data_IF_620512671246
#
_entry.id   IF_620512671246
#
_cell.length_a   1.000
_cell.length_b   1.000
_cell.length_c   1.000
_cell.angle_alpha   90.00
_cell.angle_beta   90.00
_cell.angle_gamma   90.00
#
_symmetry.space_group_name_H-M   'P 1'
#
loop_
_entity.id
_entity.type
_entity.pdbx_description
1 polymer ?
#
# COMPACT_ATOMS: atom_id res chain seq x y z
N UNK A 1 11.62 5.79 -0.84
CA UNK A 1 10.91 4.32 -0.28
C UNK A 1 12.39 3.72 -0.50
N UNK A 2 13.37 3.63 0.33
CA UNK A 2 14.38 2.49 0.99
C UNK A 2 13.69 1.59 1.40
N UNK A 3 13.45 0.05 0.29
CA UNK A 3 13.30 -0.80 1.02
C UNK A 3 14.43 -1.67 1.99
N UNK A 4 14.06 -2.69 2.69
CA UNK A 4 15.66 -2.96 3.41
C UNK A 4 14.92 -4.54 2.45
N UNK A 5 15.32 -4.82 1.04
CA UNK A 5 15.21 -6.64 0.81
C UNK A 5 16.25 -6.93 -0.08
N UNK A 6 16.91 -7.84 -0.09
CA UNK A 6 18.08 -8.44 -0.23
C UNK A 6 18.12 -8.58 -1.51
N UNK A 7 19.35 -8.22 -2.13
CA UNK A 7 20.09 -9.17 -2.92
C UNK A 7 21.51 -8.95 -2.42
N UNK A 8 22.10 -10.14 -2.65
CA UNK A 8 23.57 -10.56 -2.55
C UNK A 8 24.72 -9.50 -2.83
N UNK A 9 24.99 -8.78 -2.03
CA UNK A 9 26.48 -7.90 -2.33
C UNK A 9 26.05 -6.43 -1.57
N UNK A 10 26.51 -6.58 -0.32
CA UNK A 10 27.19 -5.43 0.44
C UNK A 10 26.20 -4.08 0.07
N UNK A 11 24.70 -4.14 0.49
CA UNK A 11 24.24 -2.60 0.67
C UNK A 11 22.42 -3.22 1.12
N UNK A 12 22.59 -3.24 2.21
CA UNK A 12 20.79 -3.56 3.14
C UNK A 12 19.68 -2.84 2.62
N UNK A 13 20.11 -2.88 1.51
CA UNK A 13 18.56 -1.85 0.87
C UNK A 13 17.81 -2.20 -0.79
N UNK A 14 16.53 -2.87 -0.73
CA UNK A 14 15.99 -2.73 -2.22
C UNK A 14 16.13 -1.41 -2.82
N UNK A 15 16.13 -1.78 -4.36
CA UNK A 15 15.96 0.03 -4.69
C UNK A 15 15.60 -0.09 -6.05
N UNK A 16 13.92 0.55 -6.03
CA UNK A 16 13.84 0.30 -7.09
C UNK A 16 14.53 0.95 -8.94
N UNK A 17 14.87 0.01 -9.04
CA UNK A 17 16.02 0.44 -10.19
C UNK A 17 15.41 0.96 -11.69
N UNK A 18 14.01 0.81 -11.56
CA UNK A 18 14.08 1.12 -12.91
C UNK A 18 12.21 1.76 -12.52
N UNK A 19 11.72 2.72 -12.73
CA UNK A 19 10.88 3.15 -12.46
C UNK A 19 9.86 3.94 -13.93
N UNK A 20 9.15 2.50 -14.20
CA UNK A 20 8.06 2.86 -15.29
C UNK A 20 7.29 4.02 -15.76
N UNK A 21 7.79 4.54 -17.02
CA UNK A 21 6.75 5.71 -17.39
C UNK A 21 5.25 5.11 -17.16
N UNK A 22 4.36 6.28 -17.50
CA UNK A 22 2.48 6.29 -17.49
C UNK A 22 2.68 5.48 -18.81
N UNK A 23 3.33 4.70 -19.51
CA UNK A 23 2.37 4.11 -20.97
C UNK A 23 2.99 3.03 -20.77
N UNK A 24 4.23 2.52 -20.21
CA UNK A 24 4.54 0.94 -19.65
C UNK A 24 3.82 0.41 -18.87
N UNK A 25 3.46 1.39 -17.56
CA UNK A 25 2.26 1.73 -16.69
C UNK A 25 1.23 0.97 -17.14
N UNK A 26 0.37 1.23 -18.25
CA UNK A 26 -0.53 0.62 -18.88
C UNK A 26 -0.31 -0.23 -19.60
N UNK A 27 0.79 -0.38 -20.53
CA UNK A 27 0.87 -1.77 -21.18
C UNK A 27 1.23 -3.18 -20.23
N UNK A 28 1.89 -2.67 -18.81
CA UNK A 28 1.44 -3.96 -18.00
C UNK A 28 0.84 -4.04 -17.77
N UNK A 29 -0.20 -2.95 -16.57
CA UNK A 29 -1.73 -3.29 -16.62
C UNK A 29 -2.31 -4.29 -16.92
N UNK A 30 -2.86 -4.11 -18.56
CA UNK A 30 -3.12 -5.10 -19.02
C UNK A 30 -2.79 -6.38 -19.56
N UNK A 31 -1.48 -6.36 -18.84
CA UNK A 31 -0.80 -7.90 -19.72
C UNK A 31 -0.99 -8.67 -18.30
N UNK A 32 -1.49 -8.12 -17.12
CA UNK A 32 -1.53 -8.53 -16.14
C UNK A 32 -2.78 -8.57 -15.98
N UNK A 33 -3.66 -9.72 -15.73
CA UNK A 33 -5.54 -9.47 -15.42
C UNK A 33 -5.12 -10.83 -13.94
N UNK A 34 -4.36 -11.10 -13.72
CA UNK A 34 -4.73 -12.22 -12.38
C UNK A 34 -3.29 -12.19 -11.58
N UNK A 35 -3.00 -12.31 -10.90
CA UNK A 35 -2.37 -12.46 -9.40
C UNK A 35 -2.64 -14.39 -8.99
N UNK A 36 -1.73 -15.38 -9.22
CA UNK A 36 -2.19 -16.48 -8.81
C UNK A 36 -1.47 -16.94 -7.11
N UNK A 37 0.08 -15.83 -7.62
CA UNK A 37 0.69 -16.60 -6.17
C UNK A 37 1.27 -15.44 -5.30
N UNK A 38 1.73 -15.16 -4.41
CA UNK A 38 2.50 -14.17 -3.53
C UNK A 38 3.68 -13.60 -4.42
N UNK A 39 4.77 -14.74 -4.94
CA UNK A 39 5.82 -14.66 -5.41
C UNK A 39 6.12 -13.71 -6.28
N UNK A 40 4.68 -13.60 -7.50
CA UNK A 40 4.47 -12.59 -8.56
C UNK A 40 4.98 -10.86 -7.90
N UNK A 41 4.70 -10.67 -7.02
CA UNK A 41 4.55 -9.60 -6.27
C UNK A 41 6.57 -8.91 -6.58
N UNK A 42 7.59 -9.67 -6.55
CA UNK A 42 8.90 -9.26 -6.18
C UNK A 42 9.05 -8.89 -7.79
N UNK A 43 8.36 -9.44 -8.81
CA UNK A 43 8.24 -9.02 -10.68
C UNK A 43 7.73 -7.88 -10.73
N UNK A 44 6.53 -8.00 -10.02
CA UNK A 44 5.50 -6.65 -10.01
C UNK A 44 5.88 -5.38 -9.28
N UNK A 45 6.46 -5.52 -8.31
CA UNK A 45 7.04 -4.67 -7.26
C UNK A 45 7.56 -3.28 -8.23
N UNK A 46 7.94 -3.41 -9.31
CA UNK A 46 8.19 -2.12 -10.08
C UNK A 46 6.96 -1.21 -10.46
N UNK A 47 5.84 -1.89 -10.94
CA UNK A 47 4.89 -1.32 -11.43
C UNK A 47 4.07 -0.86 -10.27
N UNK A 48 4.07 -1.76 -9.38
CA UNK A 48 2.89 -1.10 -8.03
C UNK A 48 3.59 0.12 -7.83
N UNK A 49 4.95 0.47 -7.88
CA UNK A 49 5.94 1.58 -7.18
C UNK A 49 5.67 2.69 -7.67
N UNK A 50 5.77 2.64 -9.48
CA UNK A 50 5.70 2.97 -10.42
C UNK A 50 4.47 3.99 -10.55
N UNK A 51 3.58 3.05 -10.16
CA UNK A 51 1.53 3.85 -10.38
C UNK A 51 1.76 5.02 -8.64
N UNK A 52 2.44 4.67 -7.51
CA UNK A 52 2.44 5.26 -6.23
C UNK A 52 3.51 6.77 -6.97
N UNK A 53 4.68 6.37 -7.52
CA UNK A 53 4.77 7.63 -7.70
C UNK A 53 4.36 8.50 -9.04
N UNK A 54 3.64 7.71 -9.80
CA UNK A 54 2.74 8.61 -10.90
C UNK A 54 1.73 8.28 -10.43
N UNK A 55 1.39 8.75 -9.26
CA UNK A 55 -0.36 8.33 -9.26
C UNK A 55 -1.35 9.24 -9.72
N UNK A 56 -0.38 10.48 -10.17
CA UNK A 56 -1.71 11.45 -10.34
C UNK A 56 -2.11 12.05 -11.85
N UNK A 57 -0.93 10.59 -12.57
CA UNK A 57 -1.05 11.07 -13.54
C UNK A 57 -1.53 9.63 -14.45
N UNK A 58 -1.71 8.61 -13.60
CA UNK A 58 -2.32 7.20 -13.94
C UNK A 58 -3.79 7.29 -14.09
N UNK A 59 -4.22 6.54 -14.74
CA UNK A 59 -5.74 6.76 -14.77
C UNK A 59 -6.34 6.47 -13.83
N UNK A 60 -7.73 6.21 -13.40
CA UNK A 60 -8.65 5.86 -12.51
C UNK A 60 -8.66 4.01 -12.39
N UNK A 61 -8.96 3.65 -13.41
CA UNK A 61 -9.27 2.79 -13.79
C UNK A 61 -8.16 1.38 -13.24
N UNK A 62 -6.56 2.51 -14.29
CA UNK A 62 -5.31 1.74 -13.71
C UNK A 62 -4.88 2.05 -12.07
N UNK A 63 -5.44 2.66 -11.59
CA UNK A 63 -5.15 2.99 -9.89
C UNK A 63 -5.92 1.71 -9.32
N UNK A 64 -7.19 1.84 -9.42
CA UNK A 64 -7.99 0.81 -9.01
C UNK A 64 -7.94 -0.49 -9.37
N UNK A 65 -7.35 -0.78 -10.46
CA UNK A 65 -6.93 -2.45 -10.87
C UNK A 65 -5.57 -2.67 -10.12
N UNK A 66 -4.89 -1.58 -9.80
CA UNK A 66 -3.67 -2.40 -9.04
C UNK A 66 -3.97 -2.42 -7.43
N UNK A 67 -4.50 -1.63 -7.15
CA UNK A 67 -5.12 -1.74 -5.74
C UNK A 67 -5.91 -3.14 -5.56
N UNK A 68 -6.62 -3.54 -6.57
CA UNK A 68 -7.40 -4.90 -6.62
C UNK A 68 -6.65 -5.98 -6.29
N UNK A 69 -5.67 -5.50 -7.34
CA UNK A 69 -4.13 -6.84 -7.54
C UNK A 69 -3.58 -6.66 -6.23
N UNK A 70 -3.63 -5.67 -5.28
CA UNK A 70 -2.49 -5.57 -4.19
C UNK A 70 -3.37 -5.95 -3.40
N UNK A 71 -4.35 -6.41 -3.21
CA UNK A 71 -5.11 -6.79 -2.00
C UNK A 71 -5.46 -7.94 -2.22
N UNK A 72 -5.46 -8.74 -3.70
CA UNK A 72 -5.28 -9.83 -3.45
C UNK A 72 -3.76 -10.82 -3.63
N UNK A 73 -2.73 -10.63 -3.92
CA UNK A 73 -1.81 -10.42 -2.72
C UNK A 73 -2.00 -10.43 -1.24
N UNK A 74 -2.27 -9.36 -0.73
CA UNK A 74 -2.59 -9.77 0.70
C UNK A 74 -3.46 -10.94 0.81
N UNK A 75 -4.32 -11.21 0.23
CA UNK A 75 -5.18 -12.44 0.70
C UNK A 75 -4.13 -13.80 0.45
N UNK A 76 -3.54 -13.86 -0.52
CA UNK A 76 -2.56 -14.77 -0.88
C UNK A 76 -2.13 -15.53 0.28
N UNK A 77 -0.81 -14.06 0.12
CA UNK A 77 0.18 -14.14 1.15
C UNK A 77 -0.69 -14.44 2.44
N UNK A 78 -1.27 -13.61 3.06
CA UNK A 78 -1.76 -14.30 4.47
C UNK A 78 -2.46 -15.25 4.91
N UNK A 79 -3.16 -15.94 3.52
CA UNK A 79 -3.26 -17.47 3.78
C UNK A 79 -2.04 -18.21 3.90
N UNK A 80 -1.09 -18.33 3.21
CA UNK A 80 0.24 -18.83 3.50
C UNK A 80 0.91 -18.56 3.99
N UNK A 81 1.06 -17.42 4.79
CA UNK A 81 1.45 -17.58 5.96
C UNK A 81 0.92 -17.86 7.37
N UNK A 82 -0.09 -18.38 7.22
CA UNK A 82 -1.05 -18.67 8.35
C UNK A 82 -0.76 -20.38 7.76
N UNK A 83 -0.59 -21.05 7.00
CA UNK A 83 -0.32 -22.46 7.07
C UNK A 83 1.20 -22.99 7.25
N UNK A 84 1.60 -21.80 7.24
CA UNK A 84 3.02 -21.99 7.34
C UNK A 84 3.66 -21.60 8.74
N UNK A 85 3.42 -20.92 9.20
CA UNK A 85 3.84 -20.15 10.22
C UNK A 85 3.69 -20.97 11.81
N UNK A 86 3.44 -22.16 11.65
CA UNK A 86 2.99 -22.75 13.16
C UNK A 86 4.31 -24.25 12.85
N UNK A 87 4.76 -24.29 11.20
CA UNK A 87 5.84 -24.73 11.36
C UNK A 87 7.16 -24.69 11.12
N UNK A 88 8.24 -25.04 11.26
CA UNK A 88 9.55 -24.40 11.76
C UNK A 88 10.47 -24.61 10.49
N UNK A 89 9.29 -22.88 10.12
CA UNK A 89 10.21 -22.64 8.42
C UNK A 89 11.70 -22.01 8.99
N UNK A 90 12.29 -22.61 7.62
CA UNK A 90 13.52 -22.20 7.34
C UNK A 90 13.75 -20.74 7.18
N UNK A 91 15.01 -20.45 7.63
CA UNK A 91 15.51 -18.85 7.46
C UNK A 91 15.02 -18.05 6.50
N UNK A 92 15.30 -18.73 5.30
CA UNK A 92 14.96 -18.04 3.85
C UNK A 92 13.42 -17.85 3.36
N UNK A 93 12.45 -18.95 3.95
CA UNK A 93 11.31 -18.64 3.58
C UNK A 93 10.55 -17.79 4.42
N UNK A 94 11.40 -17.67 5.80
CA UNK A 94 10.88 -16.95 6.59
C UNK A 94 11.21 -15.31 6.36
N UNK A 95 12.28 -15.35 5.86
CA UNK A 95 12.58 -13.95 5.04
C UNK A 95 12.09 -13.89 3.77
N UNK A 96 11.76 -14.18 3.41
CA UNK A 96 10.99 -14.58 2.01
C UNK A 96 9.50 -13.70 2.29
N UNK A 97 8.98 -14.26 3.05
CA UNK A 97 7.24 -14.07 3.59
C UNK A 97 7.15 -12.58 4.50
N UNK A 98 8.33 -12.14 4.93
CA UNK A 98 8.64 -10.85 5.73
C UNK A 98 8.88 -10.09 4.46
N UNK A 99 9.54 -10.26 3.66
CA UNK A 99 9.90 -9.18 2.79
C UNK A 99 8.57 -8.67 1.98
N UNK A 100 7.75 -9.73 1.31
CA UNK A 100 6.20 -9.88 0.71
C UNK A 100 5.32 -9.11 1.46
N UNK A 101 5.59 -9.19 2.89
CA UNK A 101 4.62 -8.76 3.87
C UNK A 101 4.82 -6.97 4.05
N UNK A 102 6.44 -6.31 3.69
CA UNK A 102 6.86 -5.14 3.62
C UNK A 102 6.74 -4.67 2.63
N UNK A 103 6.82 -5.18 1.64
CA UNK A 103 6.33 -4.96 0.32
C UNK A 103 5.09 -4.11 0.20
N UNK A 104 4.13 -5.08 0.26
CA UNK A 104 2.57 -4.84 0.42
C UNK A 104 2.08 -4.03 1.04
N UNK A 105 2.43 -4.02 2.53
CA UNK A 105 2.07 -2.93 3.68
C UNK A 105 2.76 -1.37 3.33
N UNK A 106 3.98 -1.29 2.68
CA UNK A 106 4.24 -0.16 2.17
C UNK A 106 3.76 0.32 0.72
N UNK A 107 3.05 -0.25 0.06
CA UNK A 107 2.72 -0.06 -1.15
C UNK A 107 1.36 0.33 -0.90
N UNK A 108 0.54 -0.62 -0.27
CA UNK A 108 -0.94 -0.41 0.57
C UNK A 108 -0.70 1.30 1.41
N UNK A 109 0.33 1.47 2.18
CA UNK A 109 0.11 2.63 2.98
C UNK A 109 0.41 4.28 1.93
N UNK A 110 1.21 3.64 0.87
CA UNK A 110 1.43 4.91 -0.15
C UNK A 110 0.14 5.23 -0.88
N UNK A 111 -0.58 4.10 -0.85
CA UNK A 111 -1.73 4.32 -1.86
C UNK A 111 -3.09 5.01 -1.32
N UNK A 112 -2.44 4.09 0.37
CA UNK A 112 -4.17 5.30 0.90
C UNK A 112 -3.32 6.83 1.29
N UNK A 113 -2.04 7.19 1.03
CA UNK A 113 -1.63 8.62 1.09
C UNK A 113 -2.10 9.58 -0.05
N UNK A 114 -1.39 8.59 -0.98
CA UNK A 114 -1.41 9.42 -2.38
C UNK A 114 -3.00 9.37 -2.59
N UNK A 115 -4.35 8.39 -3.11
CA UNK A 115 -5.30 8.67 -3.07
C UNK A 115 -5.99 9.48 -2.22
N UNK A 116 -5.78 9.48 -0.63
CA UNK A 116 -6.39 10.90 -0.06
C UNK A 116 -6.32 12.06 -0.13
N UNK A 117 -5.21 12.23 -0.62
CA UNK A 117 -4.04 13.75 -1.26
C UNK A 117 -4.74 14.25 -2.30
N UNK A 118 -5.53 13.18 -3.25
CA UNK A 118 -5.54 13.34 -4.88
C UNK A 118 -6.79 14.06 -4.68
N UNK A 119 -7.65 13.31 -3.69
CA UNK A 119 -9.26 13.49 -3.61
C UNK A 119 -9.45 15.15 -2.39
N UNK A 120 -8.20 15.81 -1.73
CA UNK A 120 -8.32 16.77 -1.05
C UNK A 120 -8.33 17.79 -1.97
N UNK A 121 -7.10 17.73 -3.25
CA UNK A 121 -6.76 18.41 -4.08
C UNK A 121 -7.62 19.01 -5.43
N UNK A 122 -8.92 17.80 -5.59
CA UNK A 122 -10.26 17.74 -6.56
C UNK A 122 -10.87 18.75 -5.56
N UNK A 123 -11.34 18.26 -4.43
CA UNK A 123 -12.22 18.96 -3.58
C UNK A 123 -11.61 20.96 -4.04
N UNK A 124 -10.78 21.14 -3.28
CA UNK A 124 -9.95 22.51 -3.67
C UNK A 124 -9.74 22.95 -4.46
N UNK A 125 -9.79 22.47 -5.98
CA UNK A 125 -10.40 23.18 -7.40
C UNK A 125 -11.60 23.03 -7.61
N UNK A 126 -12.89 22.88 -6.99
CA UNK A 126 -13.99 22.78 -7.51
C UNK A 126 -14.46 23.72 -6.17
N UNK A 127 -14.29 24.37 -5.12
CA UNK A 127 -14.42 25.95 -4.34
C UNK A 127 -13.95 27.19 -5.05
N UNK A 128 -12.68 26.49 -5.96
CA UNK A 128 -12.15 27.82 -6.50
C UNK A 128 -12.68 28.76 -7.44
N UNK A 129 -13.22 30.15 -6.84
CA UNK A 129 -13.93 31.25 -8.14
C UNK A 129 -13.20 30.97 -9.88
N UNK A 130 -14.09 30.81 -10.93
CA UNK A 130 -13.33 30.99 -12.37
C UNK A 130 -12.60 31.10 -12.43
N UNK A 131 -11.66 33.16 -11.94
CA UNK A 131 -10.81 33.80 -12.35
C UNK A 131 -9.52 33.45 -12.01
N UNK A 132 -9.38 31.95 -10.48
CA UNK A 132 -7.99 32.10 -10.21
C UNK A 132 -7.90 30.80 -10.59
N UNK A 133 -8.40 29.90 -11.49
CA UNK A 133 -7.98 28.38 -11.92
C UNK A 133 -6.64 28.64 -12.45
N UNK A 134 -5.27 28.21 -11.26
CA UNK A 134 -4.08 28.15 -12.24
C UNK A 134 -4.06 26.89 -13.45
N UNK A 135 -3.25 27.67 -14.89
CA UNK A 135 -2.86 26.75 -15.45
C UNK A 135 -2.15 25.16 -15.04
N UNK A 136 -2.72 24.01 -14.79
CA UNK A 136 -2.25 22.85 -14.44
C UNK A 136 -2.84 22.52 -15.63
N UNK A 137 -2.08 22.22 -16.58
CA UNK A 137 -2.69 21.05 -17.65
C UNK A 137 -3.91 20.62 -17.37
N UNK A 138 -4.83 20.50 -18.63
CA UNK A 138 -5.82 19.77 -18.55
C UNK A 138 -5.72 18.71 -18.93
N UNK A 139 -5.18 17.45 -18.01
CA UNK A 139 -5.48 16.03 -17.90
C UNK A 139 -6.91 15.71 -18.11
N UNK A 140 -6.97 14.88 -19.50
CA UNK A 140 -8.29 15.01 -19.68
C UNK A 140 -9.51 14.50 -18.69
N UNK A 141 -10.58 15.39 -18.77
CA UNK A 141 -12.13 15.03 -18.45
C UNK A 141 -12.42 14.19 -19.32
N UNK A 142 -12.01 12.65 -19.01
CA UNK A 142 -12.59 11.91 -19.73
C UNK A 142 -13.60 11.36 -18.20
N UNK A 143 -14.96 11.17 -18.76
CA UNK A 143 -15.72 10.28 -17.96
C UNK A 143 -15.23 8.93 -17.22
N UNK A 144 -13.72 8.89 -17.16
CA UNK A 144 -13.43 7.67 -16.56
C UNK A 144 -14.13 7.88 -14.81
N UNK A 145 -15.42 6.78 -15.29
CA UNK A 145 -16.15 6.32 -13.71
C UNK A 145 -15.34 5.10 -13.43
N UNK A 146 -14.53 5.55 -11.93
CA UNK A 146 -14.19 4.81 -10.72
C UNK A 146 -14.94 3.19 -10.83
N UNK A 147 -14.41 2.31 -10.87
CA UNK A 147 -15.56 0.72 -10.72
C UNK A 147 -15.76 0.98 -9.18
N UNK A 148 -15.16 1.51 -8.70
CA UNK A 148 -15.18 2.01 -6.89
C UNK A 148 -15.63 3.10 -6.25
N UNK A 149 -16.60 3.27 -5.80
CA UNK A 149 -16.51 4.43 -4.99
C UNK A 149 -15.39 5.18 -4.73
N UNK A 150 -15.10 6.23 -4.68
CA UNK A 150 -13.50 7.04 -4.08
C UNK A 150 -13.42 6.20 -2.38
N UNK A 151 -14.23 6.31 -1.89
CA UNK A 151 -14.54 5.90 -0.09
C UNK A 151 -14.36 4.60 -0.15
N UNK A 152 -14.56 3.64 -0.98
CA UNK A 152 -14.71 2.33 -1.10
C UNK A 152 -13.86 1.91 -1.31
N UNK A 153 -12.69 2.38 -1.92
CA UNK A 153 -10.72 2.09 -2.22
C UNK A 153 -9.99 2.03 -1.15
N UNK A 154 -10.19 3.32 -0.47
CA UNK A 154 -9.66 3.70 0.67
C UNK A 154 -10.10 2.65 1.80
N UNK A 155 -11.34 2.71 1.89
CA UNK A 155 -11.86 1.88 2.84
C UNK A 155 -11.33 -0.05 2.84
N UNK A 156 -11.29 0.09 1.35
CA UNK A 156 -10.67 -1.73 1.12
C UNK A 156 -9.09 -1.25 1.17
N UNK A 157 -8.55 -0.77 1.06
CA UNK A 157 -6.67 -0.21 1.24
C UNK A 157 -6.89 -0.06 3.30
N UNK A 158 -7.39 0.39 3.79
CA UNK A 158 -7.38 0.17 5.26
C UNK A 158 -7.52 -0.98 6.32
N UNK A 159 -8.73 -1.66 5.48
CA UNK A 159 -9.29 -3.16 5.33
C UNK A 159 -7.85 -3.91 5.56
N UNK A 160 -7.65 -4.02 3.95
CA UNK A 160 -6.43 -4.92 3.91
C UNK A 160 -5.07 -5.03 4.37
N UNK A 161 -4.51 -3.31 5.09
CA UNK A 161 -3.60 -2.67 6.01
C UNK A 161 -3.83 -3.66 7.53
N UNK A 162 -4.75 -3.85 7.95
CA UNK A 162 -5.57 -4.16 8.85
C UNK A 162 -5.62 -5.45 9.04
N UNK A 163 -5.54 -6.66 7.83
CA UNK A 163 -5.60 -8.16 7.54
C UNK A 163 -4.40 -8.31 7.91
N UNK A 164 -3.27 -7.65 7.46
CA UNK A 164 -1.92 -7.79 7.71
C UNK A 164 -1.23 -7.59 9.44
N UNK A 165 -1.96 -6.57 9.66
CA UNK A 165 -1.44 -5.93 10.84
C UNK A 165 -1.63 -7.24 11.97
N UNK A 166 -3.38 -7.54 12.14
CA UNK A 166 -4.36 -8.32 12.62
C UNK A 166 -3.65 -9.75 12.77
N UNK A 167 -3.13 -10.40 11.39
CA UNK A 167 -2.01 -11.52 11.25
C UNK A 167 -1.04 -11.76 12.52
N UNK A 168 -0.36 -13.01 12.87
CA UNK A 168 0.10 -13.47 13.42
C UNK A 168 1.47 -13.49 12.71
N UNK A 169 2.25 -12.08 12.41
CA UNK A 169 3.14 -12.15 11.40
C UNK A 169 4.56 -11.53 12.47
N UNK A 170 4.57 -11.65 13.82
CA UNK A 170 5.85 -11.48 14.36
C UNK A 170 6.96 -12.45 14.53
N UNK A 171 6.44 -13.56 14.14
CA UNK A 171 6.83 -15.17 14.32
C UNK A 171 8.06 -14.40 12.88
N UNK A 172 7.72 -13.93 11.71
CA UNK A 172 8.49 -13.82 10.78
C UNK A 172 9.96 -12.87 11.26
N UNK A 173 9.80 -11.97 12.14
CA UNK A 173 11.24 -11.14 12.56
C UNK A 173 11.91 -12.50 12.97
N UNK A 174 13.69 -12.02 13.07
CA UNK A 174 14.45 -12.70 13.74
C UNK A 174 15.34 -11.43 14.09
N UNK A 175 15.76 -11.79 15.80
CA UNK A 175 14.56 -12.33 16.55
C UNK A 175 12.91 -11.23 16.69
N UNK A 176 12.15 -12.42 16.99
CA UNK A 176 10.83 -12.06 16.77
C UNK A 176 10.20 -10.76 17.40
N UNK A 177 10.96 -9.50 17.19
CA UNK A 177 10.94 -8.16 17.11
C UNK A 177 10.38 -7.21 16.21
N UNK A 178 9.56 -6.40 15.52
CA UNK A 178 9.06 -6.02 14.54
C UNK A 178 9.76 -4.67 14.21
N UNK A 179 10.32 -4.41 13.62
CA UNK A 179 11.40 -3.41 13.08
C UNK A 179 10.95 -2.07 13.08
N UNK A 180 11.08 -0.69 13.80
CA UNK A 180 10.33 0.34 13.30
C UNK A 180 10.78 0.69 12.05
N UNK A 181 10.97 0.69 11.45
CA UNK A 181 10.28 1.26 9.86
C UNK A 181 9.48 0.63 9.38
N UNK A 182 9.26 -0.73 9.22
CA UNK A 182 7.75 -1.26 9.58
C UNK A 182 6.48 -0.69 10.10
N UNK A 183 7.11 -0.11 10.94
CA UNK A 183 6.11 0.18 12.48
C UNK A 183 6.00 1.91 11.85
N UNK A 184 6.83 2.91 11.30
CA UNK A 184 6.67 3.76 11.14
C UNK A 184 5.60 3.66 9.66
N UNK A 185 6.34 2.65 8.79
CA UNK A 185 5.40 2.15 7.46
C UNK A 185 3.82 2.66 7.58
N UNK A 186 3.33 1.55 8.45
CA UNK A 186 1.61 1.31 8.95
C UNK A 186 1.38 2.35 9.44
N UNK A 187 1.90 2.67 10.36
CA UNK A 187 0.98 4.05 10.99
C UNK A 187 1.17 5.52 10.33
N UNK A 188 2.11 5.63 9.54
CA UNK A 188 1.71 6.96 9.08
C UNK A 188 0.52 7.00 8.41
N UNK A 189 -0.09 6.24 7.27
CA UNK A 189 -1.31 6.53 6.69
C UNK A 189 -2.52 6.94 8.07
N UNK A 190 -2.03 6.48 8.98
CA UNK A 190 -2.54 6.48 10.52
C UNK A 190 -2.70 8.19 10.75
N UNK A 191 -1.73 8.69 10.93
CA UNK A 191 -1.81 9.98 11.10
C UNK A 191 -2.25 10.94 10.48
N UNK A 192 -2.07 10.63 9.00
CA UNK A 192 -2.55 11.31 7.93
C UNK A 192 -3.61 11.56 7.68
N UNK A 193 -4.73 10.01 7.77
CA UNK A 193 -6.03 10.68 7.72
C UNK A 193 -6.68 11.35 9.25
N UNK A 194 -6.26 11.04 10.14
CA UNK A 194 -6.82 11.20 11.74
C UNK A 194 -6.62 12.84 11.76
N UNK A 195 -5.69 13.91 10.75
CA UNK A 195 -5.90 14.86 10.55
C UNK A 195 -6.68 15.29 9.49
N UNK A 196 -7.27 15.01 9.54
CA UNK A 196 -8.41 15.19 8.47
C UNK A 196 -10.13 14.93 9.04
N UNK A 197 -10.97 16.11 9.41
CA UNK A 197 -12.26 16.21 10.09
C UNK A 197 -13.05 15.65 9.15
N UNK A 198 -13.19 15.65 7.71
CA UNK A 198 -14.11 15.09 7.34
C UNK A 198 -14.47 13.69 6.89
N UNK A 199 -12.85 12.82 6.89
CA UNK A 199 -12.77 11.75 7.26
C UNK A 199 -12.68 10.75 8.49
N UNK A 200 -12.46 11.52 9.18
CA UNK A 200 -12.60 10.83 11.02
C UNK A 200 -14.25 10.51 11.01
N UNK A 201 -15.42 10.92 10.32
CA UNK A 201 -16.97 10.52 10.40
C UNK A 201 -16.70 9.13 9.87
N UNK A 202 -15.94 8.26 8.99
CA UNK A 202 -16.21 7.60 8.07
C UNK A 202 -16.02 6.31 9.22
N UNK A 203 -16.79 5.20 9.58
CA UNK A 203 -16.94 4.40 9.80
C UNK A 203 -15.53 3.52 9.62
N UNK A 204 -15.64 3.00 8.84
CA UNK A 204 -14.47 2.35 8.53
C UNK A 204 -13.10 2.99 8.94
N UNK A 205 -12.49 4.21 9.11
CA UNK A 205 -11.82 4.54 9.25
C UNK A 205 -11.92 4.80 10.77
N UNK A 206 -12.97 5.12 11.64
CA UNK A 206 -12.88 5.33 12.78
C UNK A 206 -12.67 4.12 13.77
N UNK A 207 -13.01 2.92 13.41
CA UNK A 207 -12.82 1.74 13.61
C UNK A 207 -11.24 0.51 13.78
N UNK A 208 -10.65 1.30 12.53
CA UNK A 208 -9.82 1.11 11.70
C UNK A 208 -8.32 1.39 12.29
N UNK A 209 -8.26 2.49 12.43
CA UNK A 209 -7.25 3.49 12.25
C UNK A 209 -7.06 3.24 14.02
N UNK A 210 -8.04 3.37 15.01
CA UNK A 210 -7.62 2.86 16.47
C UNK A 210 -6.80 1.34 16.78
N UNK A 211 -7.40 0.87 15.64
CA UNK A 211 -6.85 -0.92 16.18
C UNK A 211 -5.38 -1.22 15.47
N UNK A 212 -5.07 -0.32 14.35
CA UNK A 212 -3.45 -0.67 13.73
C UNK A 212 -2.89 0.53 14.89
N UNK A 213 -3.19 1.49 14.81
CA UNK A 213 -2.16 2.34 16.06
C UNK A 213 -2.15 1.02 17.49
N UNK A 214 -3.02 0.35 17.83
CA UNK A 214 -3.28 -0.16 19.62
C UNK A 214 -2.07 -1.53 18.80
N UNK A 215 -2.44 -1.99 17.95
CA UNK A 215 -1.40 -3.14 17.77
C UNK A 215 -0.07 -2.92 17.54
N UNK A 216 -0.21 -1.92 16.39
CA UNK A 216 1.38 -1.52 16.29
C UNK A 216 1.93 -1.13 17.76
N UNK A 217 1.45 -0.49 18.71
CA UNK A 217 2.08 0.10 20.08
C UNK A 217 2.44 -1.23 20.85
N UNK A 218 1.33 -2.59 20.84
CA UNK A 218 1.69 -3.30 21.47
C UNK A 218 3.09 -4.46 20.92
N UNK A 219 2.65 -4.17 19.56
CA UNK A 219 3.77 -5.08 18.62
C UNK A 219 5.19 -4.64 19.30
N UNK A 220 5.05 -3.07 19.03
CA UNK A 220 6.70 -2.33 19.22
C UNK A 220 7.06 -2.26 20.98
N UNK A 221 5.55 -2.42 21.54
CA UNK A 221 6.55 -2.19 22.80
C UNK A 221 7.57 -2.82 24.16
N UNK A 222 6.64 -4.24 23.62
CA UNK A 222 7.62 -5.22 23.58
C UNK A 222 9.27 -5.45 22.88
N UNK A 223 9.54 -4.74 22.22
CA UNK A 223 10.98 -4.59 21.07
C UNK A 223 11.96 -3.73 22.52
N UNK A 224 11.27 -2.88 23.11
CA UNK A 224 12.06 -2.22 24.23
C UNK A 224 12.54 -3.01 25.27
#
# INVERSE_FOLDING_TARGET
MVFDLQQQHSTLCYYVQNVFDVAEINTRLQNHSRIEKPEELLEMFPLFYSIVIHFDKVSITGRDQAVEMLLQLISLEMIDVQRQIHRDLSIDDRRFHLNIIKMLSCLIAEYIIRFDNDQTNKSLDVDMPPSKKRKKAKASKTNEKSSLTSDSLRDKCLKGLCDIIRSHIKPLWDPSIIDEQFVKCVTKPCYHLIRRTDIAKNPIVKENLPLILTIMINKFEHAR
#
